data_IF_474244026010
#
_entry.id   IF_474244026010
#
_cell.length_a   1.000
_cell.length_b   1.000
_cell.length_c   1.000
_cell.angle_alpha   90.00
_cell.angle_beta   90.00
_cell.angle_gamma   90.00
#
_symmetry.space_group_name_H-M   'P 1'
#
loop_
_entity.id
_entity.type
_entity.pdbx_description
1 polymer ?
#
# COMPACT_ATOMS: atom_id res chain seq x y z
N UNK A 1 -84.11 92.94 28.78
CA UNK A 1 -84.15 93.38 29.73
C UNK A 1 -83.52 93.65 30.87
N UNK A 2 -83.08 94.20 32.46
CA UNK A 2 -82.12 94.66 32.72
C UNK A 2 -81.29 94.17 33.25
N UNK A 3 -79.78 93.57 33.73
CA UNK A 3 -79.23 94.23 34.84
C UNK A 3 -79.85 93.77 36.38
N UNK A 4 -79.14 93.66 37.14
CA UNK A 4 -77.65 94.38 38.16
C UNK A 4 -76.87 92.94 38.83
N UNK A 5 -75.83 93.88 38.77
CA UNK A 5 -74.47 93.44 39.38
C UNK A 5 -74.03 92.21 40.86
N UNK A 6 -73.08 91.56 40.70
CA UNK A 6 -72.46 90.30 41.61
C UNK A 6 -70.61 91.05 41.56
N UNK A 7 -69.75 90.80 42.40
CA UNK A 7 -68.70 91.56 42.21
C UNK A 7 -67.66 90.35 42.78
N UNK A 8 -66.25 90.13 42.49
CA UNK A 8 -65.20 90.21 42.86
C UNK A 8 -64.19 90.12 42.41
N UNK A 9 -63.02 91.17 42.75
CA UNK A 9 -61.50 91.79 42.87
C UNK A 9 -60.57 90.40 42.80
N UNK A 10 -59.21 90.67 42.03
CA UNK A 10 -58.66 91.79 41.19
C UNK A 10 -57.34 91.51 40.67
N UNK A 11 -56.68 91.67 39.56
CA UNK A 11 -55.27 91.86 39.11
C UNK A 11 -54.19 91.48 39.93
N UNK A 12 -52.87 90.71 39.32
CA UNK A 12 -51.95 91.04 38.73
C UNK A 12 -50.58 91.55 38.92
N UNK A 13 -49.49 91.66 38.27
CA UNK A 13 -49.01 90.85 38.06
C UNK A 13 -47.08 90.94 38.47
N UNK A 14 -46.31 90.37 38.37
CA UNK A 14 -44.92 90.21 37.72
C UNK A 14 -43.31 90.77 38.45
N UNK A 15 -42.13 90.31 38.14
CA UNK A 15 -41.01 90.49 38.05
C UNK A 15 -40.07 90.87 39.39
N UNK A 16 -38.88 90.48 39.88
CA UNK A 16 -38.15 90.15 39.44
C UNK A 16 -36.36 89.40 39.81
N UNK A 17 -35.51 88.69 39.94
CA UNK A 17 -34.34 88.79 39.55
C UNK A 17 -33.32 88.44 40.88
N UNK A 18 -33.18 87.21 41.89
CA UNK A 18 -31.63 86.84 43.06
C UNK A 18 -30.92 85.88 42.08
N UNK A 19 -30.18 85.64 43.18
CA UNK A 19 -28.44 85.19 42.77
C UNK A 19 -27.47 84.27 43.59
N UNK A 20 -27.06 83.01 42.72
CA UNK A 20 -25.42 82.20 43.11
C UNK A 20 -26.02 81.15 44.13
N UNK A 21 -24.65 79.91 43.50
CA UNK A 21 -24.12 79.08 44.40
C UNK A 21 -24.69 77.37 44.76
N UNK A 22 -24.09 76.69 44.79
CA UNK A 22 -24.80 75.46 44.67
C UNK A 22 -23.44 74.35 45.49
N UNK A 23 -23.01 72.99 45.44
CA UNK A 23 -23.38 71.98 44.97
C UNK A 23 -23.57 70.60 45.44
N UNK A 24 -23.42 69.64 44.95
CA UNK A 24 -23.48 68.02 45.24
C UNK A 24 -25.15 67.27 45.26
N UNK A 25 -25.61 66.57 44.82
CA UNK A 25 -24.36 64.68 44.74
C UNK A 25 -24.68 64.06 43.72
N UNK A 26 -23.69 63.36 43.27
CA UNK A 26 -24.11 61.79 42.41
C UNK A 26 -24.51 61.07 42.91
N UNK A 27 -25.09 60.42 42.42
CA UNK A 27 -25.63 58.81 42.95
C UNK A 27 -27.00 58.02 42.16
N UNK A 28 -27.23 57.76 41.17
CA UNK A 28 -27.94 56.46 40.66
C UNK A 28 -27.77 56.24 39.74
N UNK A 29 -27.27 56.79 38.51
CA UNK A 29 -27.61 56.38 37.01
C UNK A 29 -26.18 55.75 36.25
N UNK A 30 -25.42 55.13 37.25
CA UNK A 30 -24.26 54.58 36.34
C UNK A 30 -24.37 53.00 37.05
N UNK A 31 -25.09 52.64 37.42
CA UNK A 31 -25.20 51.05 38.08
C UNK A 31 -25.53 50.59 37.31
N UNK A 32 -26.66 50.88 35.78
CA UNK A 32 -27.07 49.81 34.86
C UNK A 32 -26.49 49.37 33.49
N UNK A 33 -25.30 50.18 33.43
CA UNK A 33 -24.67 49.89 32.18
C UNK A 33 -23.56 49.55 32.54
N UNK A 34 -22.72 49.24 34.02
CA UNK A 34 -21.21 48.27 33.71
C UNK A 34 -21.49 46.91 33.49
N UNK A 35 -23.33 46.14 33.23
CA UNK A 35 -23.16 44.72 32.92
C UNK A 35 -23.17 44.53 31.75
N UNK A 36 -23.61 45.10 31.02
CA UNK A 36 -23.59 44.62 29.45
C UNK A 36 -22.19 44.68 28.27
N UNK A 37 -21.02 45.47 29.12
CA UNK A 37 -20.25 45.57 28.36
C UNK A 37 -19.03 44.72 28.88
N UNK A 38 -19.04 43.90 29.96
CA UNK A 38 -18.17 42.86 30.26
C UNK A 38 -18.04 41.80 30.37
N UNK A 39 -19.48 41.26 29.51
CA UNK A 39 -19.59 40.02 28.63
C UNK A 39 -19.35 39.68 27.47
N UNK A 40 -19.57 40.70 26.38
CA UNK A 40 -19.11 40.51 25.37
C UNK A 40 -18.06 40.21 24.97
N UNK A 41 -17.18 41.33 25.81
CA UNK A 41 -15.93 41.11 25.29
C UNK A 41 -14.91 39.87 25.94
N UNK A 42 -15.40 39.27 26.93
CA UNK A 42 -15.17 38.05 27.80
C UNK A 42 -15.40 36.83 26.21
N UNK A 43 -16.53 37.04 26.01
CA UNK A 43 -16.87 35.70 25.44
C UNK A 43 -15.93 35.90 24.24
N UNK A 44 -16.11 36.89 23.31
CA UNK A 44 -14.75 36.95 22.39
C UNK A 44 -13.69 36.87 22.41
N UNK A 45 -12.79 37.28 23.67
CA UNK A 45 -11.94 36.84 24.04
C UNK A 45 -11.19 35.28 24.42
N UNK A 46 -12.16 35.05 24.64
CA UNK A 46 -12.22 33.16 25.43
C UNK A 46 -12.26 32.73 23.56
N UNK A 47 -12.88 33.10 22.89
CA UNK A 47 -13.24 32.55 21.54
C UNK A 47 -11.75 32.80 20.97
N UNK A 48 -11.07 33.84 20.85
CA UNK A 48 -10.08 34.24 20.20
C UNK A 48 -8.78 33.12 20.94
N UNK A 49 -8.55 33.04 22.47
CA UNK A 49 -7.83 32.65 23.43
C UNK A 49 -7.86 30.95 22.74
N UNK A 50 -9.28 30.20 22.73
CA UNK A 50 -9.17 28.99 22.28
C UNK A 50 -9.33 28.96 21.19
N UNK A 51 -9.17 29.59 20.57
CA UNK A 51 -8.56 29.62 18.24
C UNK A 51 -7.12 29.55 18.37
N UNK A 52 -6.27 30.65 19.40
CA UNK A 52 -4.80 30.54 19.38
C UNK A 52 -4.78 29.47 20.29
N UNK A 53 -5.36 28.75 21.14
CA UNK A 53 -5.11 27.38 22.06
C UNK A 53 -4.37 25.91 20.73
N UNK A 54 -5.96 26.26 19.90
CA UNK A 54 -6.17 25.06 19.12
C UNK A 54 -5.06 25.39 18.06
N UNK A 55 -5.05 26.78 17.39
CA UNK A 55 -3.71 27.00 16.53
C UNK A 55 -2.28 26.72 17.03
N UNK A 56 -2.37 26.64 17.93
CA UNK A 56 -0.81 26.57 18.93
C UNK A 56 -0.67 24.91 19.00
N UNK A 57 -1.90 24.04 19.33
CA UNK A 57 -1.90 22.88 19.31
C UNK A 57 -1.39 22.21 18.19
N UNK A 58 -1.96 22.70 17.16
CA UNK A 58 -1.61 22.06 15.66
C UNK A 58 -0.38 22.43 15.21
N UNK A 59 0.14 23.53 15.81
CA UNK A 59 1.38 23.71 15.17
C UNK A 59 2.35 23.07 16.13
N UNK A 60 1.80 22.72 17.52
CA UNK A 60 2.89 21.72 18.58
C UNK A 60 2.89 20.07 17.01
N UNK A 61 1.50 20.01 16.92
CA UNK A 61 1.33 18.52 16.83
C UNK A 61 2.17 18.56 14.98
N UNK A 62 2.29 19.27 14.11
CA UNK A 62 3.27 19.03 13.17
C UNK A 62 4.80 19.53 13.21
N UNK A 63 5.19 20.59 14.01
CA UNK A 63 6.14 20.05 14.77
C UNK A 63 6.99 18.97 15.08
N UNK A 64 5.99 18.73 16.08
CA UNK A 64 5.99 16.82 16.80
C UNK A 64 6.38 15.94 15.91
N UNK A 65 4.92 15.85 14.32
CA UNK A 65 5.18 15.42 13.90
C UNK A 65 6.42 14.83 12.83
N UNK A 66 7.12 16.40 12.40
CA UNK A 66 8.12 16.48 12.40
C UNK A 66 9.53 15.69 13.26
N UNK A 67 9.15 16.03 14.68
CA UNK A 67 10.40 15.20 15.74
C UNK A 67 9.93 13.69 15.86
N UNK A 68 8.45 12.99 15.46
CA UNK A 68 8.38 11.87 15.65
C UNK A 68 8.45 10.63 14.23
N UNK A 69 9.69 11.22 14.13
CA UNK A 69 10.39 9.80 13.37
C UNK A 69 9.48 9.51 11.77
N UNK A 70 8.64 10.43 11.31
CA UNK A 70 8.62 10.58 9.83
C UNK A 70 9.85 11.13 9.06
N UNK A 71 10.78 10.33 9.10
CA UNK A 71 11.59 10.39 7.83
C UNK A 71 10.86 10.72 6.38
N UNK A 72 10.33 11.66 5.91
CA UNK A 72 10.27 12.29 4.56
C UNK A 72 11.68 11.24 3.94
N UNK A 73 11.68 9.94 3.16
CA UNK A 73 12.43 9.80 2.14
C UNK A 73 12.84 10.90 1.40
N UNK A 74 14.11 11.98 1.61
CA UNK A 74 14.08 12.14 0.16
C UNK A 74 14.34 11.54 -1.11
N UNK A 75 13.60 11.48 -2.50
CA UNK A 75 13.47 10.59 -3.64
C UNK A 75 15.26 10.33 -3.61
N UNK A 76 15.98 9.55 -3.14
CA UNK A 76 16.81 8.78 -3.70
C UNK A 76 17.08 9.38 -5.39
N UNK A 77 18.36 9.94 -5.90
CA UNK A 77 18.13 9.85 -7.60
C UNK A 77 18.30 8.74 -8.08
N UNK A 78 17.34 7.96 -7.93
CA UNK A 78 17.72 6.37 -8.09
C UNK A 78 18.55 6.42 -9.88
N UNK A 79 19.26 6.16 -9.87
CA UNK A 79 20.03 5.31 -11.27
C UNK A 79 19.14 5.25 -12.55
N UNK A 80 19.29 6.09 -14.04
CA UNK A 80 18.27 5.47 -15.15
C UNK A 80 17.78 3.69 -15.10
N UNK A 81 19.40 3.17 -15.33
CA UNK A 81 19.45 1.85 -14.48
C UNK A 81 19.11 1.04 -13.80
N UNK A 82 18.44 1.56 -12.90
CA UNK A 82 17.14 0.84 -12.11
C UNK A 82 16.12 0.77 -12.26
N UNK A 83 15.59 1.57 -13.01
CA UNK A 83 14.22 1.89 -13.46
C UNK A 83 14.11 1.33 -14.91
N UNK A 84 15.52 1.33 -16.08
CA UNK A 84 14.98 1.00 -16.99
C UNK A 84 15.00 -0.51 -17.28
N UNK A 85 15.67 -1.70 -16.04
CA UNK A 85 15.68 -2.55 -16.36
C UNK A 85 15.31 -3.61 -15.08
N UNK A 86 15.26 -5.16 -14.95
CA UNK A 86 14.75 -5.91 -14.03
C UNK A 86 15.19 -6.86 -13.96
N UNK A 87 15.06 -7.79 -12.50
CA UNK A 87 15.90 -8.99 -12.31
C UNK A 87 15.22 -9.42 -12.15
N UNK A 88 15.41 -10.91 -12.92
CA UNK A 88 14.41 -12.14 -12.71
C UNK A 88 14.90 -13.24 -11.96
N UNK A 89 13.68 -13.46 -11.33
CA UNK A 89 14.08 -13.98 -9.56
C UNK A 89 13.33 -15.53 -10.09
N UNK A 90 14.08 -16.64 -10.30
CA UNK A 90 13.73 -18.22 -10.84
C UNK A 90 13.60 -18.55 -9.49
N UNK A 91 12.48 -19.72 -8.85
CA UNK A 91 12.24 -20.21 -7.95
C UNK A 91 12.12 -21.88 -8.30
N UNK A 92 13.33 -23.18 -7.94
CA UNK A 92 13.50 -24.15 -8.45
C UNK A 92 13.55 -25.12 -7.16
N UNK A 93 13.31 -26.65 -7.59
CA UNK A 93 13.56 -27.35 -7.17
C UNK A 93 13.43 -28.95 -7.78
N UNK A 94 14.56 -29.56 -7.91
CA UNK A 94 14.61 -30.80 -8.65
C UNK A 94 14.08 -30.60 -10.27
N UNK A 95 14.62 -29.87 -10.82
CA UNK A 95 13.67 -29.74 -11.50
C UNK A 95 14.57 -28.91 -13.24
N UNK A 96 16.09 -29.15 -12.91
CA UNK A 96 17.09 -28.81 -14.25
C UNK A 96 17.11 -28.33 -15.24
N UNK A 97 16.08 -29.24 -15.87
CA UNK A 97 15.47 -29.51 -17.54
C UNK A 97 14.74 -27.84 -17.73
N UNK A 98 13.58 -27.69 -16.89
CA UNK A 98 12.86 -26.72 -16.71
C UNK A 98 13.96 -25.46 -16.53
N UNK A 99 14.76 -25.26 -15.15
CA UNK A 99 15.30 -24.57 -15.02
C UNK A 99 16.10 -24.12 -15.75
N UNK A 100 16.45 -24.63 -16.96
CA UNK A 100 17.46 -24.75 -18.09
C UNK A 100 17.22 -23.97 -18.75
N UNK A 101 15.84 -24.17 -19.48
CA UNK A 101 14.67 -23.78 -20.27
C UNK A 101 14.22 -22.31 -20.33
N UNK A 102 13.95 -22.54 -18.60
CA UNK A 102 13.48 -20.76 -18.27
C UNK A 102 14.83 -20.04 -18.31
N UNK A 103 15.80 -20.15 -17.81
CA UNK A 103 17.51 -19.11 -17.67
C UNK A 103 17.42 -18.79 -19.10
N UNK A 104 17.46 -19.71 -20.02
CA UNK A 104 17.86 -19.20 -21.53
C UNK A 104 16.84 -18.14 -22.29
N UNK A 105 15.30 -19.13 -21.54
CA UNK A 105 14.20 -18.13 -22.21
C UNK A 105 14.07 -16.49 -21.73
N UNK A 106 14.72 -16.49 -20.61
CA UNK A 106 14.82 -15.38 -19.78
C UNK A 106 16.06 -14.23 -19.90
N UNK A 107 17.18 -14.90 -20.16
CA UNK A 107 18.64 -14.68 -21.23
C UNK A 107 18.09 -13.99 -22.42
N UNK A 108 17.06 -14.29 -23.24
CA UNK A 108 16.84 -13.62 -24.67
C UNK A 108 15.62 -12.64 -24.18
N UNK A 109 15.59 -12.06 -22.92
CA UNK A 109 14.75 -10.57 -23.09
C UNK A 109 15.25 -9.57 -22.61
N UNK A 110 14.59 -8.06 -23.49
CA UNK A 110 16.44 -7.07 -23.64
C UNK A 110 16.29 -6.23 -21.90
N UNK A 111 15.46 -6.30 -21.55
CA UNK A 111 15.67 -5.57 -20.23
C UNK A 111 15.87 -6.38 -19.25
N UNK A 112 16.45 -7.82 -19.22
CA UNK A 112 16.83 -8.35 -17.79
C UNK A 112 18.40 -7.87 -17.48
N UNK A 113 18.30 -7.18 -16.33
CA UNK A 113 20.09 -7.16 -15.74
C UNK A 113 20.35 -8.53 -15.23
N UNK A 114 19.89 -8.92 -14.81
CA UNK A 114 20.02 -10.25 -13.63
C UNK A 114 19.05 -11.21 -13.86
N UNK A 115 20.03 -12.47 -13.50
CA UNK A 115 19.09 -13.97 -13.36
C UNK A 115 19.49 -14.54 -12.28
N UNK A 116 18.86 -14.40 -11.14
CA UNK A 116 18.79 -15.25 -9.95
C UNK A 116 18.35 -16.38 -9.42
N UNK A 117 18.90 -17.51 -9.27
CA UNK A 117 18.37 -18.77 -9.20
C UNK A 117 17.97 -18.82 -7.74
N UNK A 118 16.81 -18.91 -7.43
CA UNK A 118 16.91 -19.38 -5.80
C UNK A 118 16.72 -21.15 -5.45
N UNK A 119 18.11 -21.30 -5.33
CA UNK A 119 18.50 -22.68 -5.01
C UNK A 119 18.08 -23.55 -3.36
N UNK A 120 17.08 -24.57 -3.38
CA UNK A 120 16.77 -24.89 -1.91
C UNK A 120 16.67 -26.29 -2.15
N UNK A 121 17.47 -26.91 -2.69
CA UNK A 121 18.15 -28.22 -2.62
C UNK A 121 19.29 -28.98 -1.57
N UNK A 122 18.98 -29.80 -0.90
CA UNK A 122 19.91 -30.14 -0.36
C UNK A 122 21.48 -30.18 -0.27
N UNK A 123 21.47 -30.66 -1.71
CA UNK A 123 22.98 -30.40 -2.14
C UNK A 123 23.39 -29.18 -3.05
N UNK A 124 24.37 -28.57 -3.18
CA UNK A 124 24.68 -27.11 -4.21
C UNK A 124 24.41 -27.85 -5.59
N UNK A 125 24.54 -26.66 -6.54
CA UNK A 125 24.32 -26.17 -7.62
C UNK A 125 25.57 -27.44 -8.04
N UNK A 126 25.40 -28.21 -8.79
CA UNK A 126 26.52 -29.05 -9.20
C UNK A 126 27.43 -28.06 -10.05
N UNK A 127 28.81 -28.22 -10.27
CA UNK A 127 29.41 -27.42 -11.17
C UNK A 127 29.34 -27.16 -12.19
N UNK A 128 28.87 -29.03 -13.00
CA UNK A 128 28.40 -29.08 -14.65
C UNK A 128 26.95 -28.70 -14.56
N UNK A 129 26.32 -28.19 -14.24
CA UNK A 129 25.52 -27.27 -14.06
C UNK A 129 25.24 -25.92 -14.21
N UNK A 130 26.04 -25.33 -13.38
CA UNK A 130 26.04 -23.92 -13.41
C UNK A 130 26.90 -23.42 -14.62
N UNK A 131 28.14 -24.34 -14.92
CA UNK A 131 28.81 -24.05 -16.25
C UNK A 131 27.81 -24.13 -17.56
N UNK A 132 26.91 -25.40 -17.38
CA UNK A 132 25.95 -24.94 -18.15
C UNK A 132 25.04 -24.05 -18.18
N UNK A 133 24.76 -23.46 -17.42
CA UNK A 133 23.43 -22.21 -17.49
C UNK A 133 24.17 -20.78 -17.67
N UNK A 134 25.48 -20.90 -17.41
CA UNK A 134 26.25 -19.68 -17.63
C UNK A 134 26.18 -19.40 -19.33
N UNK A 135 26.75 -20.61 -19.58
CA UNK A 135 26.88 -21.10 -21.22
C UNK A 135 25.54 -20.87 -21.89
N UNK A 136 24.71 -21.12 -21.28
CA UNK A 136 23.15 -20.82 -21.68
C UNK A 136 22.84 -19.57 -22.30
N UNK A 137 23.17 -18.77 -20.72
CA UNK A 137 23.03 -16.56 -20.93
C UNK A 137 24.18 -16.27 -22.06
N UNK A 138 25.41 -17.03 -21.76
CA UNK A 138 26.28 -16.54 -22.60
C UNK A 138 25.84 -16.84 -24.62
N UNK A 139 24.72 -17.57 -24.39
CA UNK A 139 24.17 -17.90 -26.04
C UNK A 139 22.92 -17.71 -26.58
N UNK A 140 22.50 -17.38 -25.51
CA UNK A 140 20.69 -16.70 -25.61
C UNK A 140 20.41 -14.98 -25.35
N UNK A 141 21.74 -14.31 -24.45
CA UNK A 141 21.63 -13.12 -24.48
C UNK A 141 21.11 -12.24 -26.17
N UNK A 142 20.60 -11.19 -26.25
CA UNK A 142 20.49 -10.39 -27.39
C UNK A 142 20.63 -8.80 -27.21
N UNK A 143 21.19 -8.57 -26.36
CA UNK A 143 21.44 -7.17 -25.81
C UNK A 143 22.93 -6.94 -25.59
N UNK A 144 23.11 -5.53 -25.38
CA UNK A 144 24.90 -5.49 -25.54
C UNK A 144 25.24 -6.07 -23.70
N UNK A 145 24.75 -5.83 -23.19
CA UNK A 145 24.71 -6.56 -21.54
C UNK A 145 24.53 -7.80 -21.50
N UNK A 146 25.18 -8.95 -20.74
CA UNK A 146 24.93 -10.14 -20.75
C UNK A 146 24.41 -10.04 -19.25
N UNK A 147 23.16 -10.73 -19.28
CA UNK A 147 22.82 -10.11 -17.65
C UNK A 147 23.49 -11.60 -16.73
N UNK A 148 23.38 -10.44 -15.57
CA UNK A 148 24.57 -11.57 -14.25
C UNK A 148 23.74 -12.38 -13.12
N UNK A 149 24.41 -13.99 -14.11
CA UNK A 149 23.65 -14.61 -13.57
C UNK A 149 24.16 -15.64 -12.55
N UNK A 150 23.54 -15.84 -10.69
CA UNK A 150 24.08 -16.76 -10.28
C UNK A 150 22.77 -17.62 -9.26
N UNK A 151 23.78 -18.71 -9.20
CA UNK A 151 22.45 -18.98 -7.93
C UNK A 151 22.63 -18.25 -6.45
N UNK A 152 21.49 -18.14 -5.54
CA UNK A 152 21.36 -17.91 -4.59
C UNK A 152 21.03 -19.03 -3.43
N UNK A 153 22.08 -19.60 -2.76
CA UNK A 153 22.18 -21.29 -2.38
C UNK A 153 21.45 -21.21 -1.07
N UNK A 154 20.09 -21.98 -0.80
CA UNK A 154 20.02 -21.98 0.70
C UNK A 154 20.36 -22.90 1.22
N UNK A 155 20.37 -23.07 2.46
CA UNK A 155 20.66 -24.23 3.51
C UNK A 155 19.58 -25.32 4.09
N UNK A 156 18.19 -24.79 3.51
CA UNK A 156 16.90 -25.55 3.51
C UNK A 156 16.07 -24.89 2.52
N UNK A 157 15.68 -26.67 2.52
CA UNK A 157 14.12 -26.60 1.49
C UNK A 157 12.87 -25.86 2.19
N UNK A 158 12.86 -24.73 1.81
CA UNK A 158 11.67 -23.70 2.36
C UNK A 158 11.60 -22.16 1.53
N UNK A 159 9.95 -22.63 1.35
CA UNK A 159 9.45 -21.41 0.39
C UNK A 159 9.73 -19.87 0.66
N UNK A 160 10.23 -20.06 1.75
CA UNK A 160 10.59 -18.23 2.13
C UNK A 160 11.54 -17.64 1.58
N UNK A 161 12.73 -18.81 0.93
CA UNK A 161 13.57 -18.20 0.72
C UNK A 161 13.81 -17.77 -0.51
N UNK A 162 12.75 -17.83 -1.67
CA UNK A 162 12.42 -16.88 -2.67
C UNK A 162 12.42 -15.55 -2.57
N UNK A 163 12.02 -15.00 -1.05
CA UNK A 163 12.05 -13.77 -0.54
C UNK A 163 13.05 -13.07 0.14
N UNK A 164 13.78 -14.00 0.25
CA UNK A 164 15.18 -13.58 1.27
C UNK A 164 16.12 -12.12 0.31
N UNK A 165 17.28 -11.10 0.93
CA UNK A 165 17.34 -10.32 0.41
C UNK A 165 18.60 -10.84 -0.52
N UNK A 166 18.89 -10.38 -1.63
CA UNK A 166 19.89 -10.67 -2.72
C UNK A 166 20.71 -9.55 -2.75
N UNK A 167 22.23 -10.17 -2.45
CA UNK A 167 23.22 -8.87 -2.38
C UNK A 167 23.55 -8.40 -4.25
N UNK A 168 23.98 -7.37 -4.15
CA UNK A 168 23.99 -7.09 -5.68
C UNK A 168 23.05 -6.64 -6.19
N UNK A 169 22.28 -6.96 -6.14
CA UNK A 169 20.91 -6.07 -7.21
C UNK A 169 20.85 -4.51 -7.36
N UNK A 170 21.28 -4.46 -8.65
CA UNK A 170 20.98 -3.07 -9.53
C UNK A 170 19.75 -2.85 -9.72
N UNK A 171 19.00 -3.74 -10.21
CA UNK A 171 17.32 -3.09 -10.20
C UNK A 171 16.04 -2.82 -9.35
N UNK A 172 15.55 -1.80 -9.14
CA UNK A 172 14.47 -1.73 -8.26
C UNK A 172 13.17 -2.85 -8.30
N UNK A 173 13.08 -3.32 -9.72
CA UNK A 173 11.74 -4.44 -10.00
C UNK A 173 12.53 -5.60 -9.76
N UNK A 174 12.02 -6.84 -8.94
CA UNK A 174 12.20 -7.97 -9.03
C UNK A 174 10.84 -8.82 -9.85
N UNK A 175 11.23 -9.56 -11.07
CA UNK A 175 10.12 -10.30 -11.51
C UNK A 175 10.12 -11.44 -11.64
N UNK A 176 9.50 -12.20 -10.10
CA UNK A 176 9.50 -13.48 -9.49
C UNK A 176 8.62 -14.60 -10.64
N UNK A 177 9.15 -15.95 -10.52
CA UNK A 177 8.50 -16.62 -11.51
C UNK A 177 9.38 -17.93 -10.90
N UNK A 178 7.79 -19.10 -11.54
CA UNK A 178 8.33 -20.56 -10.73
C UNK A 178 9.07 -21.22 -12.12
N UNK A 179 10.19 -22.14 -12.12
CA UNK A 179 11.08 -22.71 -12.77
C UNK A 179 9.64 -23.54 -14.03
N UNK A 180 8.41 -23.58 -13.62
CA UNK A 180 7.60 -24.56 -14.62
C UNK A 180 7.13 -23.33 -15.39
N UNK A 181 7.08 -21.64 -15.51
CA UNK A 181 6.40 -20.97 -16.13
C UNK A 181 7.13 -20.51 -17.21
N UNK A 182 6.79 -20.41 -18.42
CA UNK A 182 7.18 -18.82 -19.23
C UNK A 182 6.41 -17.91 -19.39
N UNK A 183 6.76 -16.47 -19.64
CA UNK A 183 5.86 -15.39 -19.68
C UNK A 183 7.03 -15.09 -21.25
N UNK A 184 6.20 -14.59 -22.75
CA UNK A 184 7.08 -14.46 -23.42
C UNK A 184 7.90 -13.20 -23.29
N UNK A 185 8.95 -12.82 -24.04
CA UNK A 185 9.31 -11.66 -23.41
C UNK A 185 8.56 -10.65 -23.73
N UNK A 186 8.04 -9.95 -25.45
CA UNK A 186 7.05 -8.75 -25.04
C UNK A 186 6.25 -8.64 -24.32
N UNK A 187 5.22 -9.69 -24.26
CA UNK A 187 4.47 -9.74 -22.53
C UNK A 187 5.11 -9.37 -21.27
N UNK A 188 6.60 -9.66 -21.43
CA UNK A 188 7.47 -9.34 -20.16
C UNK A 188 7.38 -7.91 -20.05
N UNK A 189 7.99 -7.63 -20.89
CA UNK A 189 7.91 -5.73 -21.24
C UNK A 189 7.06 -5.07 -21.15
N UNK A 190 5.90 -5.61 -21.49
CA UNK A 190 4.52 -4.83 -20.99
C UNK A 190 4.43 -4.93 -19.47
N UNK A 191 4.46 -5.84 -18.80
CA UNK A 191 4.18 -6.22 -17.80
C UNK A 191 5.55 -5.43 -16.68
N UNK A 192 6.15 -5.11 -17.06
CA UNK A 192 7.23 -4.07 -16.46
C UNK A 192 6.87 -2.88 -16.80
N UNK A 193 6.74 -2.14 -18.10
CA UNK A 193 5.84 -0.79 -18.31
C UNK A 193 4.44 -0.45 -17.23
N UNK A 194 3.81 -1.85 -17.24
CA UNK A 194 2.51 -1.43 -15.99
C UNK A 194 3.02 -1.49 -14.47
N UNK A 195 4.16 -2.24 -14.51
CA UNK A 195 5.06 -2.09 -12.72
C UNK A 195 5.97 -0.71 -12.94
N UNK A 196 6.44 -0.23 -13.94
CA UNK A 196 6.78 1.37 -13.71
C UNK A 196 5.70 2.12 -13.40
N UNK A 197 4.85 2.29 -14.06
CA UNK A 197 3.80 3.17 -13.74
C UNK A 197 3.34 2.94 -12.21
N UNK A 198 3.31 1.68 -12.04
CA UNK A 198 2.88 1.92 -9.92
C UNK A 198 4.12 0.56 -9.06
N UNK A 199 4.97 1.33 -9.34
CA UNK A 199 6.33 0.15 -8.47
C UNK A 199 5.87 -0.11 -7.32
N UNK A 200 5.03 0.45 -6.57
CA UNK A 200 4.58 0.02 -4.92
C UNK A 200 4.19 -1.12 -5.29
N UNK A 201 3.12 -1.54 -6.23
CA UNK A 201 2.39 -2.58 -6.66
C UNK A 201 2.84 -3.98 -7.30
N UNK A 202 2.40 -5.11 -6.54
CA UNK A 202 2.26 -6.52 -7.12
C UNK A 202 1.97 -6.26 -8.21
N UNK A 203 2.68 -6.37 -9.01
CA UNK A 203 1.93 -6.68 -11.25
C UNK A 203 2.08 -7.64 -11.69
N UNK A 204 1.31 -8.07 -12.08
CA UNK A 204 1.69 -9.75 -12.59
C UNK A 204 0.14 -10.42 -13.47
N UNK A 205 0.30 -11.72 -13.42
CA UNK A 205 -0.60 -12.58 -14.40
C UNK A 205 -1.47 -13.73 -13.83
N UNK A 206 -1.40 -14.02 -12.78
CA UNK A 206 -1.98 -14.82 -12.13
C UNK A 206 -3.10 -14.17 -11.03
N UNK A 207 -4.52 -13.83 -11.28
CA UNK A 207 -5.25 -13.09 -10.12
C UNK A 207 -5.64 -14.08 -8.90
N UNK A 208 -5.75 -13.56 -8.39
CA UNK A 208 -6.80 -14.23 -7.23
C UNK A 208 -7.34 -13.96 -5.90
N UNK A 209 -8.31 -13.71 -5.15
CA UNK A 209 -9.39 -12.96 -4.66
C UNK A 209 -9.63 -13.99 -3.00
N UNK A 210 -10.02 -12.96 -2.26
CA UNK A 210 -10.70 -13.03 -1.10
C UNK A 210 -11.97 -12.72 -1.11
N UNK A 211 -13.13 -13.42 0.12
CA UNK A 211 -14.54 -12.81 -0.12
C UNK A 211 -14.92 -13.44 1.33
N UNK A 212 -15.77 -12.40 2.21
CA UNK A 212 -16.01 -12.87 3.24
C UNK A 212 -17.02 -13.95 3.17
N UNK A 213 -16.96 -14.84 4.06
CA UNK A 213 -17.95 -16.23 3.84
C UNK A 213 -19.01 -15.85 4.68
N UNK A 214 -20.35 -15.38 4.38
CA UNK A 214 -21.51 -15.37 4.75
C UNK A 214 -22.26 -15.95 5.27
N UNK A 215 -21.76 -16.93 5.74
CA UNK A 215 -22.16 -18.43 5.79
C UNK A 215 -21.99 -18.53 7.29
N UNK A 216 -21.02 -17.80 8.54
CA UNK A 216 -20.47 -17.59 9.79
C UNK A 216 -21.23 -15.82 10.18
N UNK A 217 -22.02 -15.95 11.01
CA UNK A 217 -22.29 -14.14 11.60
C UNK A 217 -21.50 -13.87 12.68
N UNK A 218 -21.02 -15.05 13.35
CA UNK A 218 -20.27 -14.42 14.75
C UNK A 218 -18.66 -14.30 14.42
N UNK A 219 -17.79 -14.94 13.50
CA UNK A 219 -16.48 -14.31 13.08
C UNK A 219 -16.68 -14.05 11.77
N UNK A 220 -15.60 -12.85 11.46
CA UNK A 220 -15.67 -12.68 10.04
C UNK A 220 -14.67 -13.33 9.30
N UNK A 221 -14.90 -14.81 8.65
CA UNK A 221 -13.92 -15.60 7.75
C UNK A 221 -13.93 -15.47 6.76
N UNK A 222 -12.92 -15.68 6.17
CA UNK A 222 -12.70 -15.21 4.54
C UNK A 222 -12.41 -16.47 3.80
N UNK A 223 -12.57 -16.36 2.69
CA UNK A 223 -12.37 -17.25 1.31
C UNK A 223 -11.77 -17.15 0.23
N UNK A 224 -10.85 -17.92 -0.01
CA UNK A 224 -10.04 -18.01 -1.31
C UNK A 224 -10.19 -18.18 -2.28
N UNK A 225 -10.24 -17.36 -3.25
CA UNK A 225 -10.75 -17.55 -5.13
C UNK A 225 -9.43 -17.56 -5.77
N UNK A 226 -10.09 -18.88 -6.45
CA UNK A 226 -9.12 -19.30 -7.74
C UNK A 226 -9.84 -18.91 -9.20
N UNK A 227 -9.06 -18.88 -9.98
CA UNK A 227 -9.65 -18.17 -11.81
C UNK A 227 -11.02 -17.99 -11.84
N UNK A 228 -11.66 -19.11 -11.66
CA UNK A 228 -13.51 -18.92 -11.63
C UNK A 228 -13.89 -17.90 -10.79
N UNK A 229 -13.38 -17.98 -9.79
CA UNK A 229 -13.92 -16.60 -8.45
C UNK A 229 -13.55 -15.42 -9.25
N UNK A 230 -12.15 -15.35 -9.49
CA UNK A 230 -12.08 -13.92 -10.28
C UNK A 230 -12.79 -13.78 -11.46
N UNK A 231 -13.10 -14.47 -12.12
CA UNK A 231 -13.42 -14.45 -13.37
C UNK A 231 -15.39 -14.14 -13.93
N UNK A 232 -15.89 -14.66 -12.49
CA UNK A 232 -17.37 -14.53 -12.37
C UNK A 232 -17.76 -13.22 -11.56
N UNK A 233 -16.85 -12.47 -10.31
CA UNK A 233 -16.87 -11.75 -9.85
C UNK A 233 -16.58 -10.44 -10.31
N UNK A 234 -15.43 -10.89 -11.62
CA UNK A 234 -14.57 -9.12 -11.69
C UNK A 234 -13.91 -8.56 -11.10
N UNK A 235 -13.65 -9.17 -9.84
CA UNK A 235 -12.61 -8.57 -9.33
C UNK A 235 -11.60 -9.48 -8.63
N UNK A 236 -10.35 -8.91 -7.78
CA UNK A 236 -9.34 -9.70 -7.35
C UNK A 236 -8.53 -9.12 -6.57
N UNK A 237 -7.94 -10.06 -5.86
CA UNK A 237 -7.02 -8.84 -4.24
C UNK A 237 -5.86 -9.26 -3.87
N UNK A 238 -5.48 -10.51 -4.97
CA UNK A 238 -3.55 -10.69 -4.91
C UNK A 238 -3.57 -11.51 -5.95
N UNK A 239 -2.30 -10.95 -6.58
CA UNK A 239 -1.24 -11.69 -7.62
C UNK A 239 -0.59 -12.58 -7.26
N UNK A 240 -0.10 -13.60 -7.63
CA UNK A 240 0.57 -14.66 -6.88
C UNK A 240 1.89 -14.62 -7.54
N UNK A 241 3.27 -15.01 -7.19
CA UNK A 241 4.66 -14.20 -6.82
C UNK A 241 4.99 -15.39 -8.38
N UNK A 242 4.10 -16.51 -8.43
CA UNK A 242 3.95 -17.01 -9.29
C UNK A 242 4.41 -16.83 -10.45
N UNK A 243 4.19 -15.76 -10.97
CA UNK A 243 4.60 -14.96 -12.05
C UNK A 243 4.11 -13.10 -11.88
N UNK A 244 5.08 -12.28 -11.53
CA UNK A 244 4.65 -11.16 -10.89
C UNK A 244 5.81 -10.61 -11.02
N UNK A 245 5.61 -9.20 -10.75
CA UNK A 245 6.78 -7.90 -10.67
C UNK A 245 6.63 -6.79 -9.21
N UNK A 246 7.50 -6.96 -8.74
CA UNK A 246 7.35 -6.19 -7.36
C UNK A 246 8.64 -5.74 -6.76
N UNK A 247 8.51 -4.48 -5.96
CA UNK A 247 10.21 -3.86 -5.85
C UNK A 247 10.82 -4.65 -4.88
N UNK A 248 12.03 -4.50 -5.55
CA UNK A 248 13.11 -5.35 -4.22
C UNK A 248 13.08 -5.11 -2.47
N UNK A 249 12.76 -3.81 -2.12
CA UNK A 249 12.34 -3.43 -1.22
C UNK A 249 11.40 -4.67 -0.30
N UNK A 250 10.44 -5.28 -0.91
CA UNK A 250 9.81 -5.98 -0.28
C UNK A 250 10.19 -7.72 0.06
N UNK A 251 11.61 -7.90 -0.58
CA UNK A 251 12.54 -8.96 0.31
C UNK A 251 12.93 -8.45 1.12
N UNK A 252 13.48 -7.34 1.56
CA UNK A 252 14.21 -7.19 3.15
C UNK A 252 12.72 -6.93 4.18
N UNK A 253 11.68 -6.51 3.53
CA UNK A 253 10.44 -6.26 4.46
C UNK A 253 9.66 -7.66 4.98
N UNK A 254 9.91 -8.35 3.89
CA UNK A 254 9.55 -10.24 4.27
C UNK A 254 10.28 -10.97 5.31
N UNK A 255 11.81 -10.77 4.66
CA UNK A 255 12.98 -11.64 6.35
C UNK A 255 12.59 -10.66 7.30
N UNK A 256 13.03 -9.72 6.81
CA UNK A 256 12.95 -8.77 8.42
C UNK A 256 12.31 -7.95 9.65
N UNK A 257 11.08 -7.66 8.49
CA UNK A 257 9.79 -7.16 9.05
C UNK A 257 8.21 -7.97 9.48
N UNK A 258 7.65 -8.99 8.16
CA UNK A 258 7.12 -9.62 8.43
C UNK A 258 7.43 -10.78 10.04
N UNK A 259 6.14 -10.86 10.56
CA UNK A 259 6.32 -11.81 12.05
C UNK A 259 6.60 -13.25 11.91
N UNK A 260 8.06 -13.46 12.56
CA UNK A 260 8.35 -14.86 12.53
C UNK A 260 7.26 -16.00 12.28
N UNK A 261 6.28 -15.93 13.18
CA UNK A 261 4.69 -16.24 12.79
C UNK A 261 4.24 -16.96 11.55
N UNK A 262 4.50 -16.11 11.10
CA UNK A 262 4.01 -16.22 9.37
C UNK A 262 4.84 -17.36 8.67
N UNK A 263 6.33 -16.96 8.51
CA UNK A 263 7.74 -17.27 8.26
C UNK A 263 7.19 -19.14 8.73
N UNK A 264 7.51 -19.51 9.72
CA UNK A 264 7.34 -20.67 10.69
C UNK A 264 5.00 -21.30 9.95
N UNK A 265 4.33 -20.38 9.61
CA UNK A 265 3.90 -21.07 9.44
C UNK A 265 3.92 -21.92 7.60
N UNK A 266 4.34 -20.50 6.99
CA UNK A 266 5.10 -21.20 5.34
C UNK A 266 5.44 -22.32 5.41
N UNK A 267 6.97 -22.33 6.02
CA UNK A 267 7.50 -23.50 6.60
C UNK A 267 6.82 -25.27 6.77
N UNK A 268 5.49 -24.60 7.95
CA UNK A 268 4.88 -26.27 8.27
C UNK A 268 3.76 -26.57 7.08
N UNK A 269 2.71 -25.20 6.59
CA UNK A 269 1.74 -26.33 5.77
C UNK A 269 2.67 -26.13 4.13
N UNK A 270 4.20 -25.29 3.78
CA UNK A 270 4.87 -26.11 2.61
C UNK A 270 3.31 -25.48 1.63
N UNK A 271 3.13 -23.93 1.84
CA UNK A 271 2.47 -23.76 1.03
C UNK A 271 2.43 -21.95 1.60
N UNK A 272 1.11 -21.00 0.81
CA UNK A 272 0.89 -19.63 1.25
C UNK A 272 1.91 -18.91 1.37
N UNK A 273 3.17 -18.69 0.54
CA UNK A 273 4.52 -17.81 0.95
C UNK A 273 4.30 -16.65 -0.32
N UNK A 274 3.18 -17.15 -1.37
CA UNK A 274 2.11 -16.33 -1.95
C UNK A 274 0.94 -15.37 -1.94
N UNK A 275 0.29 -15.84 -0.78
CA UNK A 275 -0.53 -14.45 0.27
C UNK A 275 0.17 -14.17 1.18
N UNK A 276 1.15 -14.59 1.73
CA UNK A 276 2.08 -13.60 2.82
C UNK A 276 2.61 -12.38 2.41
N UNK A 277 3.12 -12.98 0.75
CA UNK A 277 3.62 -11.50 0.15
C UNK A 277 2.37 -10.90 -0.53
N UNK A 278 1.59 -11.16 -0.59
CA UNK A 278 0.66 -10.13 -1.39
C UNK A 278 -0.17 -9.43 0.16
N UNK A 279 0.03 -9.96 1.38
CA UNK A 279 -0.25 -9.51 2.62
C UNK A 279 0.39 -8.29 3.05
N UNK A 280 1.71 -8.52 3.06
CA UNK A 280 2.55 -7.72 2.77
C UNK A 280 2.88 -6.65 1.86
N UNK A 281 2.77 -6.49 0.89
CA UNK A 281 2.73 -5.64 0.10
C UNK A 281 1.19 -4.52 0.28
N UNK A 282 0.25 -5.11 0.04
CA UNK A 282 -1.06 -4.34 0.16
C UNK A 282 -0.81 -3.79 1.96
N UNK A 283 -0.18 -4.01 3.23
CA UNK A 283 -0.48 -3.33 4.30
C UNK A 283 0.73 -2.88 4.76
N UNK A 284 1.34 -2.74 3.89
CA UNK A 284 2.78 -1.92 3.69
C UNK A 284 2.71 -0.67 2.77
N UNK A 285 1.54 -0.77 1.80
CA UNK A 285 1.20 0.91 0.94
C UNK A 285 0.05 0.75 0.67
N UNK A 286 -1.19 0.18 1.46
CA UNK A 286 -2.33 0.26 0.62
C UNK A 286 -2.70 0.05 -0.59
N UNK A 287 -2.16 -0.17 -1.41
CA UNK A 287 -1.82 -0.26 -2.96
C UNK A 287 -2.85 -1.52 -3.64
N UNK A 288 -3.35 -1.61 -4.33
CA UNK A 288 -4.45 -2.84 -4.83
C UNK A 288 -2.98 -3.48 -5.91
N UNK A 289 -2.93 -5.12 -6.11
CA UNK A 289 -2.05 -5.27 -7.02
C UNK A 289 -2.72 -5.16 -8.56
N UNK A 290 -2.01 -5.14 -9.25
CA UNK A 290 -2.45 -4.99 -10.57
C UNK A 290 -2.58 -6.58 -11.64
N UNK A 291 -3.63 -6.89 -12.34
CA UNK A 291 -3.54 -7.90 -13.34
C UNK A 291 -3.38 -7.63 -14.63
N UNK A 292 -2.10 -8.14 -15.43
CA UNK A 292 -1.95 -8.22 -16.36
C UNK A 292 -2.49 -9.32 -17.48
N UNK A 293 -2.94 -8.21 -18.67
CA UNK A 293 -3.37 -10.20 -19.27
C UNK A 293 -2.20 -10.42 -20.66
N UNK A 294 -1.97 -11.63 -20.50
CA UNK A 294 -0.85 -12.10 -21.46
C UNK A 294 -1.28 -13.63 -21.28
N UNK A 295 -0.36 -14.06 -22.14
CA UNK A 295 -0.15 -15.40 -22.33
C UNK A 295 0.86 -16.07 -21.43
N UNK A 296 0.83 -17.46 -20.61
CA UNK A 296 1.85 -18.02 -20.13
C UNK A 296 1.55 -19.53 -20.46
N UNK A 297 2.51 -19.89 -19.69
CA UNK A 297 3.04 -21.23 -20.89
C UNK A 297 3.56 -22.17 -19.48
N UNK A 298 2.83 -23.05 -18.71
CA UNK A 298 3.28 -23.69 -17.61
C UNK A 298 3.56 -25.21 -18.62
N UNK A 299 5.02 -24.99 -18.51
CA UNK A 299 5.68 -26.26 -19.17
C UNK A 299 6.00 -27.39 -17.96
N UNK A 300 5.82 -27.11 -16.90
CA UNK A 300 5.71 -28.88 -15.77
C UNK A 300 4.47 -29.46 -15.97
N UNK A 301 4.22 -30.69 -15.60
CA UNK A 301 3.38 -31.70 -15.49
C UNK A 301 2.42 -31.28 -14.21
N UNK A 302 3.13 -31.37 -13.03
CA UNK A 302 2.38 -31.31 -11.81
C UNK A 302 3.48 -30.46 -11.15
N UNK A 303 2.54 -29.89 -9.71
CA UNK A 303 3.37 -28.73 -8.38
C UNK A 303 2.46 -28.86 -7.30
N UNK A 304 2.97 -28.22 -6.19
CA UNK A 304 2.21 -28.06 -5.13
C UNK A 304 0.60 -27.65 -4.98
N UNK A 305 0.23 -26.83 -5.85
CA UNK A 305 -1.03 -26.38 -6.77
C UNK A 305 -2.21 -27.76 -6.76
N UNK A 306 -1.44 -28.75 -7.57
CA UNK A 306 -1.95 -30.12 -7.91
C UNK A 306 -2.41 -30.85 -6.67
N UNK A 307 -2.00 -30.84 -5.38
CA UNK A 307 -2.08 -31.42 -4.20
C UNK A 307 -3.99 -31.31 -4.33
N UNK A 308 -4.40 -32.35 -3.29
CA UNK A 308 -5.97 -32.59 -2.79
C UNK A 308 -5.85 -31.69 -1.67
N UNK A 309 -6.82 -30.93 -1.37
CA UNK A 309 -7.32 -30.00 -0.45
C UNK A 309 -5.88 -28.44 -0.45
N UNK A 310 -5.64 -28.11 -1.97
CA UNK A 310 -4.51 -27.10 -1.72
C UNK A 310 -5.25 -25.49 -1.87
N UNK A 311 -7.22 -25.33 -1.89
CA UNK A 311 -7.38 -24.61 -1.89
C UNK A 311 -8.20 -24.11 -0.39
N UNK A 312 -8.23 -25.47 0.35
CA UNK A 312 -8.53 -25.30 1.58
C UNK A 312 -7.76 -24.98 2.32
N UNK A 313 -6.55 -25.80 2.49
CA UNK A 313 -5.12 -24.83 2.98
C UNK A 313 -5.24 -23.37 3.05
N UNK A 314 -5.09 -22.84 1.40
CA UNK A 314 -5.39 -21.38 1.24
C UNK A 314 -6.55 -20.86 1.81
N UNK A 315 -7.74 -21.28 1.76
CA UNK A 315 -8.52 -20.79 3.15
C UNK A 315 -7.86 -20.44 4.80
N UNK A 316 -7.29 -21.44 5.01
CA UNK A 316 -6.79 -21.68 6.61
C UNK A 316 -6.20 -20.42 6.56
N UNK A 317 -4.64 -20.34 5.70
CA UNK A 317 -3.99 -19.66 5.59
C UNK A 317 -4.31 -18.12 5.58
N UNK A 318 -5.29 -17.67 4.94
CA UNK A 318 -5.82 -16.24 4.70
C UNK A 318 -6.79 -16.01 5.66
N UNK A 319 -7.34 -16.98 7.01
CA UNK A 319 -8.03 -15.78 7.85
C UNK A 319 -7.04 -16.48 9.03
N UNK A 320 -5.65 -17.30 9.36
CA UNK A 320 -4.75 -17.18 10.18
C UNK A 320 -3.75 -15.96 9.68
N UNK A 321 -3.33 -15.35 9.15
CA UNK A 321 -2.55 -14.29 8.59
C UNK A 321 -4.00 -13.13 8.87
N UNK A 322 -4.80 -13.01 8.73
CA UNK A 322 -6.04 -11.93 9.00
C UNK A 322 -5.75 -11.74 10.68
N UNK A 323 -5.30 -13.01 11.18
CA UNK A 323 -5.40 -13.13 12.64
C UNK A 323 -3.83 -12.49 13.28
N UNK A 324 -3.06 -13.12 12.67
CA UNK A 324 -1.84 -13.03 12.77
C UNK A 324 -0.75 -10.77 12.68
N UNK A 325 -2.10 -10.39 11.25
CA UNK A 325 -1.99 -9.17 11.49
C UNK A 325 -2.99 -8.27 11.83
N UNK A 326 -3.73 -9.00 13.20
CA UNK A 326 -4.18 -8.15 14.57
C UNK A 326 -5.75 -7.95 14.25
N UNK A 327 -6.08 -9.40 13.09
CA UNK A 327 -7.35 -9.19 12.76
C UNK A 327 -7.58 -8.16 11.85
N UNK A 328 -7.42 -7.21 10.83
CA UNK A 328 -7.81 -6.79 9.58
C UNK A 328 -7.17 -6.98 8.83
N UNK A 329 -8.10 -7.46 8.04
CA UNK A 329 -7.79 -7.78 6.30
C UNK A 329 -6.99 -6.57 5.68
N UNK A 330 -5.46 -6.94 5.32
CA UNK A 330 -4.98 -6.02 4.22
C UNK A 330 -5.07 -6.38 2.75
N UNK A 331 -5.65 -7.10 2.21
CA UNK A 331 -6.14 -7.24 1.07
C UNK A 331 -6.54 -6.28 0.57
N UNK A 332 -5.99 -5.27 -0.51
CA UNK A 332 -7.05 -4.31 -1.05
C UNK A 332 -7.72 -4.71 -2.57
N UNK A 333 -9.12 -4.78 -2.85
CA UNK A 333 -9.66 -5.10 -3.79
C UNK A 333 -9.38 -4.39 -5.33
N UNK A 334 -9.40 -5.18 -6.35
CA UNK A 334 -9.30 -4.53 -7.47
C UNK A 334 -10.14 -4.70 -9.21
N UNK A 335 -10.32 -3.94 -9.79
CA UNK A 335 -11.35 -4.19 -11.38
C UNK A 335 -10.37 -4.24 -11.98
N UNK A 336 -9.40 -3.75 -11.92
CA UNK A 336 -8.03 -2.88 -13.06
C UNK A 336 -7.58 -4.61 -13.51
N UNK A 337 -7.46 -4.30 -14.89
CA UNK A 337 -6.70 -5.32 -15.81
C UNK A 337 -6.02 -4.06 -16.59
N UNK A 338 -4.61 -4.37 -16.92
CA UNK A 338 -3.91 -4.11 -18.10
C UNK A 338 -3.95 -4.61 -18.89
N UNK A 339 -3.85 -4.24 -20.01
CA UNK A 339 -4.14 -5.32 -21.19
C UNK A 339 -3.05 -4.66 -22.87
N UNK A 340 -2.21 -4.72 -23.74
CA UNK A 340 -1.25 -4.41 -24.23
C UNK A 340 -2.36 -4.07 -25.61
N UNK A 341 -2.67 -2.78 -25.79
CA UNK A 341 -2.89 -2.10 -26.67
C UNK A 341 -3.09 -2.81 -27.90
N UNK A 342 -1.45 -3.02 -28.73
CA UNK A 342 -1.19 -3.54 -29.42
C UNK A 342 -2.02 -4.80 -30.15
N UNK A 343 -2.76 -5.62 -29.19
CA UNK A 343 -2.94 -6.99 -29.45
C UNK A 343 -4.65 -6.75 -29.16
N UNK A 344 -5.17 -5.87 -29.10
CA UNK A 344 -6.71 -5.69 -28.39
C UNK A 344 -7.59 -5.46 -29.86
N UNK A 345 -8.48 -5.65 -30.49
CA UNK A 345 -9.30 -5.70 -31.56
C UNK A 345 -9.78 -4.45 -31.26
N UNK A 346 -10.57 -4.02 -29.67
CA UNK A 346 -11.41 -3.37 -29.63
C UNK A 346 -11.44 -2.63 -28.63
N UNK A 347 -10.98 -1.19 -28.31
CA UNK A 347 -11.11 -0.25 -27.72
C UNK A 347 -12.32 -0.07 -26.70
#
# INVERSE_FOLDING_TARGET
>A
MNIINGSISAYSPAREKAVMRGPYSNRLFVKRIRHLLTSVGSVKINLLLSFCIVFALVLIATLAGSFMGWRHHSPEIKSPHSRQHYTVLINTWKRNKLLKQAVGHYASCNSVDAIRVVWSEDDPPSESLEQSLKKVVESQYRTVHIPDFRFDVNEEDNLNNRFKPIEGLRTDAIFSIDDDVIVPCPTLEFAFNVWQSAPESMVGFVPRMHWVDAKNTDDQNYKYGGWWSVWWMGTYSMVLSKAAFFHKKYLEIYTYQMPATIHEYVVRERNCEDIAMSFLVANATGAPPIWVKGKLYEIGSSGISSLKGHSQHRNQCLNDFVTLYGGNMPLVASNVKAVNAEYEWFW
#
